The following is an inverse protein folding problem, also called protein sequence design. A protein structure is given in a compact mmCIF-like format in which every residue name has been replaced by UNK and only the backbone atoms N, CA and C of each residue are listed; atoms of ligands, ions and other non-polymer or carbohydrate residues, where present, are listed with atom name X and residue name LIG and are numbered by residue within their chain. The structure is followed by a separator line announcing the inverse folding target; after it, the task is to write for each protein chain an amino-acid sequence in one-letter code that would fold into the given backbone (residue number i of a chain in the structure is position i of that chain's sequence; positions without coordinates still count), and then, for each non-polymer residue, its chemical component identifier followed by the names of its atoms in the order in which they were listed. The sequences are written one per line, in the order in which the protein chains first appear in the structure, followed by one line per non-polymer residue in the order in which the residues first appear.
data_IF_228035142481
#
_entry.id   IF_228035142481
#
_cell.length_a   1.000
_cell.length_b   1.000
_cell.length_c   1.000
_cell.angle_alpha   90.00
_cell.angle_beta   90.00
_cell.angle_gamma   90.00
#
_symmetry.space_group_name_H-M   'P 1'
#
loop_
_entity.id
_entity.type
_entity.pdbx_description
1 polymer ?
#
# COMPACT_ATOMS: atom_id res chain seq x y z
N UNK A 1 -13.14 -10.68 2.48
CA UNK A 1 -12.20 -10.61 1.44
C UNK A 1 -12.36 -12.22 0.40
N UNK A 2 -12.89 -12.44 -0.85
CA UNK A 2 -12.61 -13.55 -1.41
C UNK A 2 -11.42 -13.93 -2.01
N UNK A 3 -10.46 -13.78 -2.16
CA UNK A 3 -9.05 -13.49 -3.41
C UNK A 3 -8.96 -14.73 -4.32
N UNK A 4 -9.55 -14.22 -5.93
CA UNK A 4 -9.63 -14.67 -6.84
C UNK A 4 -8.06 -14.83 -7.41
N UNK A 5 -7.54 -13.77 -7.58
CA UNK A 5 -6.05 -13.56 -8.04
C UNK A 5 -5.18 -13.31 -7.01
N UNK A 6 -3.88 -13.47 -6.82
CA UNK A 6 -2.62 -12.76 -6.37
C UNK A 6 -1.70 -13.00 -7.24
N UNK A 7 -0.86 -11.90 -7.58
CA UNK A 7 0.31 -11.38 -7.96
C UNK A 7 1.38 -10.88 -7.10
N UNK A 8 2.79 -11.54 -6.70
CA UNK A 8 3.79 -10.91 -5.79
C UNK A 8 4.87 -10.29 -6.56
N UNK A 9 5.94 -9.60 -6.26
CA UNK A 9 6.53 -8.69 -6.53
C UNK A 9 7.68 -8.87 -5.57
N UNK A 10 8.60 -8.75 -6.24
CA UNK A 10 10.24 -8.55 -5.11
C UNK A 10 9.76 -7.18 -4.46
N UNK A 11 11.13 -7.14 -3.49
CA UNK A 11 10.62 -6.19 -2.27
C UNK A 11 11.38 -4.69 -3.44
N UNK A 12 10.90 -3.21 -3.58
CA UNK A 12 11.24 -2.57 -4.08
C UNK A 12 11.25 -2.57 -5.78
N UNK A 13 10.03 -3.26 -6.20
CA UNK A 13 9.27 -3.64 -7.40
C UNK A 13 9.49 -2.26 -7.98
N UNK A 14 9.92 -1.74 -9.02
CA UNK A 14 9.41 -0.35 -9.82
C UNK A 14 8.45 -0.60 -11.03
N UNK A 15 7.06 -0.58 -11.09
CA UNK A 15 6.08 -1.16 -11.86
C UNK A 15 6.24 -0.96 -13.00
N UNK A 16 6.16 -0.79 -13.86
CA UNK A 16 6.05 -0.68 -15.51
C UNK A 16 4.69 -0.70 -16.07
N UNK A 17 4.68 0.53 -16.50
CA UNK A 17 3.27 1.08 -17.34
C UNK A 17 2.47 -0.18 -17.94
N UNK A 18 3.28 -0.68 -18.50
CA UNK A 18 2.77 -2.54 -18.93
C UNK A 18 1.91 -3.27 -17.80
N UNK A 19 2.63 -3.65 -17.12
CA UNK A 19 2.36 -4.24 -15.79
C UNK A 19 0.98 -4.20 -15.62
N UNK A 20 0.79 -2.48 -14.80
CA UNK A 20 -0.33 -2.31 -14.35
C UNK A 20 -1.29 -1.93 -15.46
N UNK A 21 -1.61 -1.96 -16.26
CA UNK A 21 -2.50 -1.96 -17.97
C UNK A 21 -3.12 -3.69 -18.08
N UNK A 22 -1.83 -4.34 -17.79
CA UNK A 22 -2.28 -5.66 -17.62
C UNK A 22 -3.07 -6.19 -16.72
N UNK A 23 -2.93 -5.57 -15.35
CA UNK A 23 -3.51 -5.97 -14.08
C UNK A 23 -4.85 -5.49 -14.26
N UNK A 24 -4.88 -4.53 -14.78
CA UNK A 24 -6.31 -3.41 -15.15
C UNK A 24 -6.91 -4.20 -15.95
N UNK A 25 -6.78 -4.71 -17.12
CA UNK A 25 -7.24 -5.28 -17.74
C UNK A 25 -8.11 -7.06 -17.58
N UNK A 26 -7.18 -7.61 -16.78
CA UNK A 26 -7.84 -8.48 -16.07
C UNK A 26 -8.47 -8.86 -15.08
N UNK A 27 -8.50 -7.32 -14.29
CA UNK A 27 -9.55 -6.96 -13.28
C UNK A 27 -10.94 -6.64 -14.23
N UNK A 28 -10.83 -5.68 -15.31
CA UNK A 28 -11.91 -5.34 -15.80
C UNK A 28 -12.68 -6.60 -16.95
N UNK A 29 -11.55 -7.67 -17.06
CA UNK A 29 -12.34 -8.77 -17.79
C UNK A 29 -13.20 -9.70 -16.74
N UNK A 30 -12.62 -9.97 -15.76
CA UNK A 30 -12.93 -11.17 -14.60
C UNK A 30 -14.21 -10.41 -13.92
N UNK A 31 -14.29 -8.77 -13.84
CA UNK A 31 -15.24 -7.88 -12.61
C UNK A 31 -14.36 -7.93 -11.56
N UNK A 32 -13.33 -8.18 -11.44
CA UNK A 32 -12.48 -7.89 -10.24
C UNK A 32 -12.57 -6.38 -9.97
N UNK A 33 -11.95 -6.62 -8.42
CA UNK A 33 -11.34 -5.35 -7.77
C UNK A 33 -9.64 -5.24 -7.56
N UNK A 34 -9.22 -4.28 -8.07
CA UNK A 34 -7.82 -4.58 -7.86
C UNK A 34 -7.31 -3.78 -6.31
N UNK A 35 -6.67 -5.01 -5.60
CA UNK A 35 -6.11 -4.21 -4.30
C UNK A 35 -4.36 -4.36 -4.30
N UNK A 36 -4.06 -3.66 -3.25
CA UNK A 36 -2.33 -3.63 -2.95
C UNK A 36 -2.13 -3.05 -1.53
N UNK A 37 -0.98 -2.98 -1.19
CA UNK A 37 -0.77 -2.15 -0.19
C UNK A 37 -0.26 -0.86 -0.20
N UNK A 38 -0.73 0.16 0.38
CA UNK A 38 -0.44 1.56 0.20
C UNK A 38 1.12 1.92 0.28
N UNK A 39 1.87 1.12 0.43
CA UNK A 39 3.30 1.24 0.08
C UNK A 39 3.59 0.68 -1.44
N UNK A 40 3.08 0.01 -2.17
CA UNK A 40 2.77 -0.63 -3.91
C UNK A 40 2.00 0.62 -4.20
N UNK A 41 0.65 1.22 -3.67
CA UNK A 41 -0.19 2.10 -4.01
C UNK A 41 0.71 3.30 -4.70
N UNK A 42 1.53 3.61 -3.58
CA UNK A 42 2.74 5.15 -3.52
C UNK A 42 3.42 5.05 -4.77
N UNK A 43 3.79 3.88 -5.37
CA UNK A 43 4.25 3.68 -6.63
C UNK A 43 3.96 3.48 -7.87
N UNK A 44 2.71 3.70 -7.53
CA UNK A 44 1.80 3.56 -9.11
C UNK A 44 1.62 4.98 -9.72
N UNK A 45 1.40 5.50 -10.69
CA UNK A 45 1.62 6.54 -11.50
C UNK A 45 0.01 6.91 -11.78
N UNK A 46 -0.03 8.04 -11.25
CA UNK A 46 -1.52 9.14 -10.70
C UNK A 46 -2.89 8.68 -12.06
N UNK A 47 -2.19 8.64 -12.82
CA UNK A 47 -3.38 8.19 -14.19
C UNK A 47 -4.21 6.74 -13.79
N UNK A 48 -3.27 6.04 -12.89
CA UNK A 48 -4.02 4.93 -12.92
C UNK A 48 -4.41 4.33 -11.56
N UNK A 49 -4.54 5.35 -10.27
CA UNK A 49 -4.55 5.38 -8.97
C UNK A 49 -6.35 5.24 -8.73
N UNK A 50 -7.07 5.93 -9.39
CA UNK A 50 -8.27 6.07 -9.53
C UNK A 50 -9.27 4.41 -9.89
N UNK A 51 -8.30 3.38 -10.64
CA UNK A 51 -8.69 2.21 -10.77
C UNK A 51 -8.49 1.11 -10.16
N UNK A 52 -7.29 1.29 -9.33
CA UNK A 52 -6.58 0.46 -7.72
C UNK A 52 -7.01 1.07 -6.46
N UNK A 53 -7.43 0.26 -5.58
CA UNK A 53 -7.26 0.35 -3.96
C UNK A 53 -6.65 -0.17 -3.26
N UNK A 54 -6.16 0.75 -2.13
CA UNK A 54 -5.47 -0.24 -1.61
C UNK A 54 -5.90 -0.43 0.29
N UNK A 55 -4.84 -1.10 0.97
CA UNK A 55 -5.39 -2.30 2.61
C UNK A 55 -4.03 -0.68 2.63
N UNK A 56 -4.62 0.28 3.84
CA UNK A 56 -4.07 0.87 4.61
C UNK A 56 -4.24 -0.05 6.49
N UNK A 57 -3.07 0.77 6.99
CA UNK A 57 -2.73 -0.38 8.35
C UNK A 57 -2.58 0.84 9.06
N UNK A 58 -3.53 1.04 9.88
CA UNK A 58 -2.84 1.99 11.45
C UNK A 58 -2.12 0.85 12.35
N UNK A 59 -1.35 1.77 12.97
CA UNK A 59 -0.48 1.39 13.85
C UNK A 59 -0.80 2.15 15.10
N UNK A 60 -1.36 1.14 16.56
CA UNK A 60 -2.02 1.54 17.69
C UNK A 60 -0.73 1.30 18.79
N UNK A 61 -0.14 1.93 19.25
CA UNK A 61 -0.07 1.97 20.67
C UNK A 61 -0.61 1.36 21.95
N UNK A 62 -0.76 0.44 22.45
CA UNK A 62 -1.03 0.65 24.12
C UNK A 62 -1.14 1.49 24.93
N UNK A 63 0.85 1.75 25.27
CA UNK A 63 0.69 3.10 26.09
C UNK A 63 1.49 4.13 25.02
N UNK A 64 0.55 4.88 24.09
CA UNK A 64 1.57 5.75 23.18
C UNK A 64 1.89 6.49 24.14
N UNK A 65 0.85 7.57 25.04
CA UNK A 65 1.55 8.82 25.85
C UNK A 65 2.89 8.46 26.71
N UNK A 66 2.96 7.14 27.31
CA UNK A 66 4.18 6.84 27.84
C UNK A 66 5.47 6.51 26.28
N UNK A 67 5.20 6.03 25.62
CA UNK A 67 5.98 6.04 24.63
C UNK A 67 6.20 6.81 24.39
N UNK A 68 5.26 8.19 23.72
CA UNK A 68 5.71 9.57 23.84
C UNK A 68 6.55 10.18 24.72
N UNK A 69 6.68 10.55 25.87
CA UNK A 69 7.36 11.00 26.59
C UNK A 69 8.52 10.17 26.57
N UNK A 70 8.58 9.05 26.58
CA UNK A 70 10.22 7.77 26.62
C UNK A 70 10.80 8.95 25.69
N UNK A 71 10.39 8.59 24.90
CA UNK A 71 11.68 9.21 23.26
C UNK A 71 11.52 10.48 23.55
N UNK A 72 10.47 11.48 23.80
CA UNK A 72 11.05 12.90 23.69
C UNK A 72 12.03 13.32 25.09
N UNK A 73 11.82 12.09 26.08
CA UNK A 73 12.87 12.52 27.20
C UNK A 73 14.11 12.26 26.77
N UNK A 74 14.48 11.54 25.40
CA UNK A 74 15.56 11.23 24.90
C UNK A 74 15.97 11.88 23.81
N UNK A 75 15.55 12.61 22.95
CA UNK A 75 15.37 13.39 22.24
C UNK A 75 15.50 14.70 21.96
N UNK A 76 17.26 15.81 22.88
CA UNK A 76 17.30 16.34 23.18
C UNK A 76 16.97 17.87 21.90
N UNK A 77 16.23 17.90 21.48
CA UNK A 77 15.98 19.34 21.21
C UNK A 77 16.92 20.21 21.50
N UNK A 78 17.79 20.31 21.59
CA UNK A 78 18.74 21.69 21.61
C UNK A 78 17.92 23.00 20.99
#
# INVERSE_FOLDING_TARGET
FDIKNFKSFPDHHVYKKSEIEQIISISQNEGLSILCTLKDYLKIPKEYKHQINFADLEIRFEKEKELFNFVTSKINFL
#
